data_IF_363683574553
#
_entry.id   IF_363683574553
#
_cell.length_a   1.000
_cell.length_b   1.000
_cell.length_c   1.000
_cell.angle_alpha   90.00
_cell.angle_beta   90.00
_cell.angle_gamma   90.00
#
_symmetry.space_group_name_H-M   'P 1'
#
loop_
_entity.id
_entity.type
_entity.pdbx_description
1 polymer ?
#
# COMPACT_ATOMS: atom_id res chain seq x y z
N UNK A 1 -16.10 -2.30 5.72
CA UNK A 1 -15.84 -0.90 5.70
C UNK A 1 -14.39 -1.16 5.15
N UNK A 2 -13.37 -1.22 3.51
CA UNK A 2 -12.30 -1.62 3.12
C UNK A 2 -11.65 -0.27 3.56
N UNK A 3 -10.55 -0.38 3.58
CA UNK A 3 -9.29 0.73 3.99
C UNK A 3 -8.68 0.59 2.73
N UNK A 4 -8.36 2.03 1.95
CA UNK A 4 -7.48 2.28 0.61
C UNK A 4 -6.08 1.87 1.22
N UNK A 5 -5.13 1.34 0.18
CA UNK A 5 -3.35 1.59 0.49
C UNK A 5 -3.05 2.98 1.03
N UNK A 6 -3.98 4.01 0.57
CA UNK A 6 -3.29 5.41 0.28
C UNK A 6 -4.22 6.19 2.01
N UNK A 7 -5.03 5.51 2.46
CA UNK A 7 -5.61 5.68 3.87
C UNK A 7 -4.41 5.33 4.81
N UNK A 8 -4.15 3.76 4.65
CA UNK A 8 -2.83 2.88 5.68
C UNK A 8 -1.68 4.04 4.82
N UNK A 9 -1.12 4.43 4.59
CA UNK A 9 -0.03 5.07 4.62
C UNK A 9 -0.01 6.11 5.03
N UNK A 10 -1.22 7.26 4.95
CA UNK A 10 -1.68 8.71 5.63
C UNK A 10 -1.56 8.27 7.03
N UNK A 11 -2.41 7.28 7.42
CA UNK A 11 -2.30 7.08 8.69
C UNK A 11 -1.24 6.83 9.42
N UNK A 12 -0.02 6.58 8.68
CA UNK A 12 1.01 5.87 9.36
C UNK A 12 1.97 7.15 9.11
N UNK A 13 1.77 8.34 8.69
CA UNK A 13 2.12 9.39 8.51
C UNK A 13 3.39 9.11 7.56
N UNK A 14 3.63 7.84 6.98
CA UNK A 14 5.18 8.06 6.04
C UNK A 14 4.46 8.80 4.41
N UNK A 15 5.72 9.38 4.07
CA UNK A 15 5.30 9.36 2.49
C UNK A 15 5.52 8.53 1.40
N UNK A 16 5.08 8.53 0.38
CA UNK A 16 5.28 7.92 -1.14
C UNK A 16 6.69 7.21 -0.82
N UNK A 17 7.22 7.49 -0.99
CA UNK A 17 9.00 7.09 -1.00
C UNK A 17 9.13 6.27 0.12
N UNK A 18 8.88 6.55 1.12
CA UNK A 18 8.99 5.27 2.70
C UNK A 18 8.29 4.31 2.52
N UNK A 19 6.99 4.47 2.08
CA UNK A 19 5.84 3.40 1.62
C UNK A 19 6.62 2.28 0.76
N UNK A 20 7.16 2.44 -0.75
CA UNK A 20 7.64 2.35 -1.51
C UNK A 20 8.68 1.56 -1.22
N UNK A 21 9.76 2.34 -0.22
CA UNK A 21 10.49 1.30 -0.04
C UNK A 21 10.41 0.04 0.94
N UNK A 22 9.73 0.32 1.74
CA UNK A 22 9.12 -0.77 2.93
C UNK A 22 8.54 -1.94 1.79
N UNK A 23 7.80 -1.88 0.62
CA UNK A 23 7.19 -2.81 -0.35
C UNK A 23 8.44 -2.77 -1.61
N UNK A 24 9.61 -2.55 -1.53
CA UNK A 24 10.52 -2.61 -2.22
C UNK A 24 10.08 -2.64 -3.82
N UNK A 25 9.43 -1.26 -4.08
CA UNK A 25 9.21 -0.98 -5.26
C UNK A 25 10.00 0.53 -5.75
N UNK A 26 9.77 1.10 -6.60
CA UNK A 26 10.20 2.28 -7.15
C UNK A 26 9.28 3.25 -6.92
N UNK A 27 9.38 4.72 -6.15
CA UNK A 27 8.76 5.86 -6.26
C UNK A 27 7.08 5.74 -7.29
N UNK A 28 7.63 5.93 -8.53
CA UNK A 28 7.20 5.96 -9.43
C UNK A 28 5.89 4.80 -9.78
N UNK A 29 6.39 3.23 -9.64
CA UNK A 29 5.42 2.09 -9.30
C UNK A 29 4.55 2.03 -8.57
N UNK A 30 4.91 3.03 -6.97
CA UNK A 30 3.69 2.83 -6.25
C UNK A 30 3.01 4.29 -6.24
N UNK A 31 3.33 5.58 -7.03
CA UNK A 31 2.81 6.45 -7.38
C UNK A 31 0.98 5.99 -8.26
N UNK A 32 1.94 5.36 -9.40
CA UNK A 32 0.50 4.95 -10.18
C UNK A 32 -0.14 3.90 -9.35
N UNK A 33 -0.27 3.13 -8.53
CA UNK A 33 -1.19 1.90 -7.74
C UNK A 33 -1.39 2.49 -6.69
N UNK A 34 -1.20 3.75 -6.07
CA UNK A 34 -2.25 4.58 -5.02
C UNK A 34 -3.06 5.81 -6.03
N UNK A 35 -2.52 5.70 -7.28
CA UNK A 35 -3.69 6.76 -8.47
C UNK A 35 -4.82 6.19 -9.06
N UNK A 36 -4.32 4.83 -8.78
CA UNK A 36 -5.36 3.41 -9.65
C UNK A 36 -4.95 3.35 -10.91
N UNK A 37 -3.86 4.04 -11.58
CA UNK A 37 -3.34 3.93 -12.99
C UNK A 37 -2.75 2.01 -12.93
N UNK A 38 -2.76 1.38 -11.69
CA UNK A 38 -1.72 0.32 -11.85
C UNK A 38 -2.24 -0.53 -11.25
N UNK A 39 -2.66 -2.02 -11.06
CA UNK A 39 -3.16 -2.32 -9.68
C UNK A 39 -2.42 -3.48 -8.64
N UNK A 40 -2.57 -2.91 -7.69
CA UNK A 40 -2.04 -3.51 -6.54
C UNK A 40 -1.75 -5.40 -6.93
N UNK A 41 -0.52 -6.00 -6.55
CA UNK A 41 -1.00 -7.52 -6.73
C UNK A 41 -1.12 -8.00 -5.19
N UNK A 42 -1.12 -9.44 -5.66
CA UNK A 42 -1.77 -9.96 -4.45
C UNK A 42 -0.31 -10.38 -3.04
N UNK A 43 0.46 -10.24 -3.79
CA UNK A 43 1.68 -10.43 -3.11
C UNK A 43 2.05 -8.92 -2.35
N UNK A 44 1.83 -7.64 -2.60
CA UNK A 44 1.65 -6.10 -2.87
C UNK A 44 1.11 -6.11 -0.75
N UNK A 45 -0.51 -6.55 -1.07
CA UNK A 45 -1.25 -6.86 -0.26
C UNK A 45 -0.76 -7.60 0.89
N UNK A 46 -0.27 -8.76 0.83
CA UNK A 46 0.42 -10.03 1.86
C UNK A 46 0.85 -8.70 2.47
N UNK A 47 2.29 -8.13 1.86
CA UNK A 47 3.34 -7.50 2.45
C UNK A 47 2.86 -6.29 3.02
N UNK A 48 1.37 -5.78 2.77
CA UNK A 48 1.04 -4.79 3.50
C UNK A 48 0.55 -5.10 4.62
N UNK A 49 -0.33 -6.16 4.76
CA UNK A 49 -1.45 -6.93 5.69
C UNK A 49 -0.23 -6.97 6.81
N UNK A 50 0.88 -7.94 6.75
CA UNK A 50 2.22 -8.86 7.21
C UNK A 50 2.32 -7.33 8.22
N UNK A 51 3.36 -6.82 7.65
CA UNK A 51 3.71 -5.37 7.97
C UNK A 51 3.37 -4.28 9.16
N UNK A 52 1.78 -4.12 8.56
CA UNK A 52 1.23 -3.14 9.32
C UNK A 52 0.26 -3.98 10.17
N UNK A 53 -0.30 -5.38 10.80
CA UNK A 53 -0.85 -6.04 11.13
C UNK A 53 -2.17 -5.60 11.04
N UNK A 54 -2.77 -5.51 9.51
CA UNK A 54 -3.95 -5.52 9.00
C UNK A 54 -4.55 -6.43 8.48
N UNK A 55 -5.52 -6.78 8.58
CA UNK A 55 -6.76 -8.13 8.27
C UNK A 55 -6.74 -7.90 6.68
N UNK A 56 -6.23 -8.93 6.00
CA UNK A 56 -5.90 -8.68 4.51
C UNK A 56 -7.48 -7.97 3.95
N UNK A 57 -8.50 -9.15 4.36
CA UNK A 57 -9.60 -8.36 4.18
C UNK A 57 -9.99 -7.01 4.20
N UNK A 58 -9.96 -6.71 5.07
CA UNK A 58 -10.04 -5.31 5.06
C UNK A 58 -9.61 -3.91 4.36
N UNK A 59 -8.05 -4.99 3.85
CA UNK A 59 -7.64 -3.72 2.77
C UNK A 59 -8.29 -3.74 1.20
N UNK A 60 -8.59 -2.55 0.44
CA UNK A 60 -9.03 -1.52 -0.64
C UNK A 60 -7.86 -1.57 -1.30
N UNK A 61 -7.66 -2.15 -2.61
CA UNK A 61 -6.47 -2.48 -3.31
C UNK A 61 -6.74 -2.38 -4.94
#
# INVERSE_FOLDING_TARGET
>A
MKIKVKAIRANLNMSQKEFADILGMSLSTYQKKEQGASPWLFEEIVKIADKFKIDINQIDA
#
